data_IF_548522567034
#
_entry.id   IF_548522567034
#
_cell.length_a   1.000
_cell.length_b   1.000
_cell.length_c   1.000
_cell.angle_alpha   90.00
_cell.angle_beta   90.00
_cell.angle_gamma   90.00
#
_symmetry.space_group_name_H-M   'P 1'
#
loop_
_entity.id
_entity.type
_entity.pdbx_description
1 polymer ?
#
# COMPACT_ATOMS: atom_id res chain seq x y z
N UNK A 1 4.60 -9.41 11.85
CA UNK A 1 4.57 -8.64 10.29
C UNK A 1 3.48 -9.52 9.43
N UNK A 2 2.13 -9.02 8.86
CA UNK A 2 0.97 -9.63 8.02
C UNK A 2 1.67 -9.93 6.60
N UNK A 3 1.66 -11.38 6.51
CA UNK A 3 1.62 -11.64 5.29
C UNK A 3 1.53 -10.19 3.76
N UNK A 4 0.42 -10.23 4.26
CA UNK A 4 -0.22 -9.00 2.90
C UNK A 4 0.58 -8.02 3.09
N UNK A 5 1.38 -7.57 4.27
CA UNK A 5 2.36 -6.13 3.79
C UNK A 5 3.90 -7.11 3.89
N UNK A 6 4.44 -7.89 4.15
CA UNK A 6 5.74 -8.57 4.52
C UNK A 6 6.45 -8.72 2.73
N UNK A 7 4.93 -9.79 1.80
CA UNK A 7 5.15 -9.82 0.52
C UNK A 7 4.43 -8.79 -0.65
N UNK A 8 4.40 -7.51 0.25
CA UNK A 8 4.19 -6.56 -0.91
C UNK A 8 5.09 -6.06 -2.30
N UNK A 9 5.92 -5.97 -1.33
CA UNK A 9 7.53 -5.46 -2.33
C UNK A 9 7.59 -5.88 -3.88
N UNK A 10 7.06 -7.41 -3.91
CA UNK A 10 6.94 -7.71 -5.43
C UNK A 10 5.64 -6.64 -6.44
N UNK A 11 4.39 -6.80 -5.75
CA UNK A 11 3.33 -5.89 -6.21
C UNK A 11 3.67 -4.48 -6.67
N UNK A 12 4.07 -4.09 -5.65
CA UNK A 12 5.08 -2.81 -5.53
C UNK A 12 6.06 -2.16 -6.69
N UNK A 13 6.74 -3.32 -6.85
CA UNK A 13 7.45 -2.81 -7.89
C UNK A 13 6.70 -3.70 -9.20
N UNK A 14 6.18 -3.96 -9.50
CA UNK A 14 4.98 -3.90 -10.59
C UNK A 14 4.41 -2.85 -10.61
N UNK A 15 3.87 -2.31 -9.61
CA UNK A 15 3.26 -0.99 -10.23
C UNK A 15 3.93 0.10 -10.60
N UNK A 16 5.37 -0.05 -10.10
CA UNK A 16 6.36 1.31 -10.33
C UNK A 16 7.09 0.72 -11.80
N UNK A 17 6.54 -0.48 -12.89
CA UNK A 17 7.06 -0.67 -14.06
C UNK A 17 5.99 -0.37 -14.89
N UNK A 18 4.90 -0.54 -14.27
CA UNK A 18 3.84 0.37 -15.26
C UNK A 18 3.31 1.55 -15.26
N UNK A 19 4.17 1.95 -13.99
CA UNK A 19 4.36 3.91 -14.11
C UNK A 19 5.55 4.17 -15.33
N UNK A 20 6.83 3.39 -14.74
CA UNK A 20 7.85 3.31 -16.02
C UNK A 20 7.14 3.39 -17.52
N UNK A 21 5.94 2.60 -18.03
CA UNK A 21 6.10 2.14 -19.08
C UNK A 21 4.69 3.26 -19.68
N UNK A 22 4.20 3.63 -18.74
CA UNK A 22 3.49 5.16 -19.33
C UNK A 22 4.31 5.89 -19.64
N UNK A 23 4.95 6.67 -18.43
CA UNK A 23 6.05 7.73 -18.74
C UNK A 23 7.22 7.55 -19.79
N UNK A 24 7.51 6.04 -20.60
CA UNK A 24 9.01 5.95 -21.40
C UNK A 24 10.14 6.45 -20.80
N UNK A 25 10.04 6.02 -19.95
CA UNK A 25 11.42 6.50 -18.30
C UNK A 25 11.52 4.91 -17.39
N UNK A 26 12.75 4.71 -17.69
CA UNK A 26 13.22 3.96 -16.91
C UNK A 26 13.93 4.93 -15.48
N UNK A 27 13.76 4.06 -14.29
CA UNK A 27 14.53 4.26 -13.29
C UNK A 27 15.85 3.85 -12.86
N UNK A 28 16.50 4.23 -12.00
CA UNK A 28 17.77 3.65 -11.47
C UNK A 28 16.97 2.47 -10.32
N UNK A 29 18.33 1.78 -10.04
CA UNK A 29 17.95 0.79 -8.73
C UNK A 29 18.07 1.70 -7.55
N UNK A 30 18.54 2.22 -7.49
CA UNK A 30 18.29 3.20 -6.64
C UNK A 30 17.03 3.68 -6.03
N UNK A 31 16.48 4.75 -7.29
CA UNK A 31 15.53 5.25 -7.29
C UNK A 31 14.35 4.08 -6.74
N UNK A 32 14.36 2.91 -7.63
CA UNK A 32 13.29 2.17 -7.33
C UNK A 32 13.34 1.32 -6.17
N UNK A 33 14.30 1.29 -5.44
CA UNK A 33 14.90 0.70 -3.85
C UNK A 33 14.16 2.18 -3.03
N UNK A 34 14.09 3.50 -2.87
CA UNK A 34 14.02 4.58 -2.52
C UNK A 34 12.29 4.91 -2.24
N UNK A 35 12.01 4.65 -3.81
CA UNK A 35 10.34 4.32 -3.60
C UNK A 35 9.85 3.26 -3.05
N UNK A 36 10.54 2.19 -3.26
CA UNK A 36 10.06 0.99 -2.32
C UNK A 36 9.63 1.32 -0.89
N UNK A 37 10.87 1.59 -0.28
CA UNK A 37 11.38 1.93 0.81
C UNK A 37 10.50 2.67 1.37
N UNK A 38 10.47 3.72 0.97
CA UNK A 38 8.90 4.73 1.49
C UNK A 38 7.56 4.27 1.39
N UNK A 39 6.66 3.76 0.07
CA UNK A 39 5.72 3.09 -0.11
C UNK A 39 5.19 2.18 1.28
N UNK A 40 6.44 1.25 1.31
CA UNK A 40 6.39 0.18 2.24
C UNK A 40 6.57 0.74 3.91
N UNK A 41 6.89 1.71 4.29
CA UNK A 41 6.92 2.48 5.42
C UNK A 41 6.08 2.85 5.64
N UNK A 42 5.40 3.65 4.78
CA UNK A 42 3.57 4.17 5.33
C UNK A 42 2.88 3.11 5.04
N UNK A 43 2.90 1.90 4.65
CA UNK A 43 1.92 1.35 4.20
C UNK A 43 1.95 0.24 5.81
N UNK A 44 3.36 0.22 6.46
CA UNK A 44 3.37 -0.11 7.75
C UNK A 44 2.89 0.35 8.86
N UNK A 45 3.40 2.46 8.79
CA UNK A 45 3.14 2.88 10.16
C UNK A 45 1.21 3.21 9.95
N UNK A 46 0.50 3.18 8.82
CA UNK A 46 -0.83 2.83 8.81
C UNK A 46 -1.36 1.69 9.39
N UNK A 47 -0.78 0.61 9.09
CA UNK A 47 -1.06 -0.82 10.01
C UNK A 47 -0.87 -1.00 11.92
N UNK A 48 0.42 -0.23 11.63
CA UNK A 48 0.92 0.26 13.13
C UNK A 48 -0.16 0.81 14.08
N UNK A 49 -0.33 2.26 13.54
CA UNK A 49 -1.54 2.96 14.22
C UNK A 49 -2.98 2.55 14.23
N UNK A 50 -3.43 1.61 13.26
CA UNK A 50 -4.60 0.56 13.53
C UNK A 50 -4.13 -0.23 14.67
N UNK A 51 -3.15 -0.77 14.62
CA UNK A 51 -2.94 -1.76 16.20
C UNK A 51 -2.93 -1.23 17.49
N UNK A 52 -1.87 0.07 17.57
CA UNK A 52 -2.08 0.99 19.32
C UNK A 52 -3.43 1.30 19.02
N UNK A 53 -3.92 2.05 18.08
CA UNK A 53 -5.35 2.94 18.47
C UNK A 53 -6.50 1.47 18.74
N UNK A 54 -6.65 0.55 17.90
CA UNK A 54 -8.00 -0.25 18.25
C UNK A 54 -7.20 -1.36 18.70
N UNK A 55 -6.61 -1.93 19.32
CA UNK A 55 -5.91 -2.79 20.31
C UNK A 55 -6.14 -4.05 19.01
N UNK A 56 -5.72 -4.05 17.87
CA UNK A 56 -6.38 -5.10 16.76
C UNK A 56 -5.15 -6.46 16.82
N UNK A 57 -5.46 -7.02 16.55
CA UNK A 57 -4.18 -7.81 15.94
C UNK A 57 -3.11 -7.20 14.57
N UNK A 58 -2.17 -7.49 14.57
CA UNK A 58 -1.42 -7.03 12.99
C UNK A 58 -2.72 -6.83 12.11
N UNK A 59 -2.65 -8.78 12.11
CA UNK A 59 -3.79 -9.56 10.54
C UNK A 59 -4.74 -8.72 10.79
N UNK A 60 -5.78 -8.21 11.94
CA UNK A 60 -6.94 -7.61 11.16
C UNK A 60 -6.54 -5.78 11.40
N UNK A 61 -5.98 -5.62 12.08
CA UNK A 61 -4.99 -3.84 11.88
C UNK A 61 -5.22 -4.14 9.87
N UNK A 62 -4.03 -4.73 9.33
CA UNK A 62 -4.01 -4.98 7.78
C UNK A 62 -5.32 -4.84 7.00
N UNK A 63 -6.37 -5.67 7.48
CA UNK A 63 -7.46 -5.80 6.97
C UNK A 63 -8.05 -4.48 6.84
N UNK A 64 -8.42 -3.72 8.35
CA UNK A 64 -8.89 -2.55 8.63
C UNK A 64 -8.51 -1.42 7.58
N UNK A 65 -7.31 -1.23 7.32
CA UNK A 65 -6.33 -0.28 6.10
C UNK A 65 -7.08 -0.25 4.96
N UNK A 66 -6.73 -1.81 4.70
CA UNK A 66 -7.41 -2.20 3.04
C UNK A 66 -8.62 -1.95 3.11
N UNK A 67 -9.56 -2.56 3.65
CA UNK A 67 -10.93 -2.34 3.49
C UNK A 67 -11.57 -0.86 3.45
N UNK A 68 -10.89 0.23 4.52
CA UNK A 68 -11.14 1.29 4.73
C UNK A 68 -10.94 1.93 3.23
N UNK A 69 -9.73 2.04 2.77
CA UNK A 69 -9.21 2.65 1.92
C UNK A 69 -10.17 2.54 0.60
N UNK A 70 -10.69 1.24 0.78
CA UNK A 70 -11.52 0.96 -0.34
C UNK A 70 -13.42 1.44 -0.35
N UNK A 71 -13.81 1.30 0.98
CA UNK A 71 -15.17 1.82 0.73
C UNK A 71 -15.02 3.38 1.19
N UNK A 72 -13.79 4.15 1.25
CA UNK A 72 -14.23 5.44 1.00
C UNK A 72 -13.56 5.63 -0.31
N UNK A 73 -12.75 4.80 -1.39
CA UNK A 73 -12.51 5.47 -2.30
C UNK A 73 -14.41 5.17 -3.29
N UNK A 74 -15.13 3.79 -2.82
CA UNK A 74 -16.39 3.41 -3.15
C UNK A 74 -17.09 4.60 -2.78
N UNK A 75 -17.26 5.43 -1.54
CA UNK A 75 -17.93 6.35 -0.86
C UNK A 75 -17.62 7.66 -2.09
N UNK A 76 -16.43 8.08 -2.37
CA UNK A 76 -15.98 9.16 -2.83
C UNK A 76 -16.91 9.57 -4.35
N UNK A 77 -16.56 8.22 -4.55
CA UNK A 77 -17.05 7.63 -6.55
C UNK A 77 -18.66 7.43 -6.23
N UNK A 78 -19.36 7.95 -5.13
CA UNK A 78 -21.07 7.30 -5.11
C UNK A 78 -21.17 6.25 -5.88
N UNK A 79 -22.82 6.23 -5.89
CA UNK A 79 -23.31 4.64 -6.27
C UNK A 79 -24.09 5.67 -7.68
N UNK A 80 -23.39 5.26 -8.34
CA UNK A 80 -23.69 5.37 -9.93
C UNK A 80 -23.56 3.85 -10.71
N UNK A 81 -24.74 4.16 -11.47
CA UNK A 81 -25.11 2.62 -12.33
C UNK A 81 -23.33 2.03 -12.70
#
# INVERSE_FOLDING_TARGET
>A
IPDILANAGGVTVSYFEWLQDINRRQWSLERVTEELEDHMLEAWEDVRTEVDDKGLTWRDAAYVVALSRIAEAKETRGLWP
#
